data_IF_204280375504
#
_entry.id   IF_204280375504
#
_cell.length_a   1.000
_cell.length_b   1.000
_cell.length_c   1.000
_cell.angle_alpha   90.00
_cell.angle_beta   90.00
_cell.angle_gamma   90.00
#
_symmetry.space_group_name_H-M   'P 1'
#
loop_
_entity.id
_entity.type
_entity.pdbx_description
1 polymer ?
#
# COMPACT_ATOMS: atom_id res chain seq x y z
N UNK A 1 -4.31 -1.32 -22.90
CA UNK A 1 -5.77 -1.85 -22.17
C UNK A 1 -5.55 -3.25 -22.72
N UNK A 2 -4.64 -4.44 -23.32
CA UNK A 2 -5.10 -5.94 -23.80
C UNK A 2 -4.25 -6.28 -22.09
N UNK A 3 -3.38 -5.69 -21.61
CA UNK A 3 -3.18 -5.72 -19.62
C UNK A 3 -4.03 -6.04 -18.58
N UNK A 4 -4.40 -4.90 -18.92
CA UNK A 4 -6.15 -4.95 -17.55
C UNK A 4 -7.04 -6.16 -18.01
N UNK A 5 -7.61 -6.58 -18.93
CA UNK A 5 -8.16 -7.35 -19.17
C UNK A 5 -7.74 -8.42 -19.21
N UNK A 6 -6.34 -9.05 -19.75
CA UNK A 6 -6.12 -10.46 -19.40
C UNK A 6 -5.94 -10.15 -17.69
N UNK A 7 -5.59 -9.30 -17.22
CA UNK A 7 -5.23 -9.21 -15.58
C UNK A 7 -6.44 -9.94 -14.72
N UNK A 8 -8.56 -8.93 -15.98
CA UNK A 8 -9.24 -8.93 -15.14
C UNK A 8 -10.10 -10.72 -15.47
N UNK A 9 -9.63 -10.83 -16.81
CA UNK A 9 -9.93 -12.65 -17.15
C UNK A 9 -9.44 -13.24 -15.87
N UNK A 10 -7.79 -13.55 -15.85
CA UNK A 10 -7.38 -14.30 -14.85
C UNK A 10 -7.87 -14.06 -13.67
N UNK A 11 -8.15 -13.09 -13.19
CA UNK A 11 -8.88 -13.24 -11.78
C UNK A 11 -9.70 -13.60 -11.51
N UNK A 12 -11.00 -13.16 -12.30
CA UNK A 12 -12.07 -14.28 -12.93
C UNK A 12 -12.13 -15.21 -12.74
N UNK A 13 -10.96 -16.08 -13.46
CA UNK A 13 -10.76 -17.41 -13.80
C UNK A 13 -10.36 -18.08 -12.81
N UNK A 14 -9.34 -18.04 -11.71
CA UNK A 14 -8.52 -17.90 -11.39
C UNK A 14 -8.50 -17.83 -9.36
N UNK A 15 -9.19 -16.73 -9.17
CA UNK A 15 -9.28 -16.60 -7.53
C UNK A 15 -11.23 -16.50 -7.29
N UNK A 16 -11.89 -16.26 -8.49
CA UNK A 16 -13.30 -16.35 -8.12
C UNK A 16 -13.76 -15.38 -7.83
N UNK A 17 -13.62 -13.87 -8.63
CA UNK A 17 -14.21 -12.81 -8.02
C UNK A 17 -15.24 -12.71 -8.78
N UNK A 18 -16.60 -12.49 -7.94
CA UNK A 18 -17.77 -11.94 -8.75
C UNK A 18 -17.89 -10.93 -9.89
N UNK A 19 -18.70 -11.06 -10.54
CA UNK A 19 -19.09 -10.34 -11.95
C UNK A 19 -19.42 -9.49 -11.87
N UNK A 20 -19.78 -8.86 -10.58
CA UNK A 20 -20.60 -7.49 -10.33
C UNK A 20 -18.88 -6.40 -9.76
N UNK A 21 -17.91 -7.12 -9.36
CA UNK A 21 -16.60 -6.38 -8.79
C UNK A 21 -15.94 -6.06 -9.75
N UNK A 22 -15.88 -7.09 -10.69
CA UNK A 22 -15.20 -7.36 -11.95
C UNK A 22 -15.66 -6.07 -13.01
N UNK A 23 -17.22 -5.71 -13.26
CA UNK A 23 -17.57 -5.15 -13.86
C UNK A 23 -17.16 -3.74 -13.46
N UNK A 24 -17.48 -3.29 -12.01
CA UNK A 24 -16.78 -1.91 -11.34
C UNK A 24 -15.53 -1.87 -11.24
N UNK A 25 -14.67 -3.04 -11.65
CA UNK A 25 -13.16 -2.68 -12.06
C UNK A 25 -12.77 -2.30 -13.41
N UNK A 26 -13.40 -2.42 -14.12
CA UNK A 26 -13.12 -2.57 -15.56
C UNK A 26 -13.71 -1.20 -15.80
N UNK A 27 -14.58 -0.91 -15.41
CA UNK A 27 -15.09 0.50 -15.50
C UNK A 27 -14.45 1.43 -14.75
N UNK A 28 -14.04 1.11 -13.83
CA UNK A 28 -12.94 2.17 -12.92
C UNK A 28 -11.98 1.72 -13.88
N UNK A 29 -11.27 1.02 -14.50
CA UNK A 29 -9.75 1.12 -14.97
C UNK A 29 -9.77 2.15 -16.70
N UNK A 30 -11.16 2.31 -16.60
CA UNK A 30 -11.16 2.50 -18.14
C UNK A 30 -11.92 4.47 -18.01
N UNK A 31 -12.26 4.30 -17.01
CA UNK A 31 -12.20 5.69 -16.40
C UNK A 31 -11.45 6.98 -15.66
N UNK A 32 -10.81 6.32 -15.12
CA UNK A 32 -10.11 6.85 -13.66
C UNK A 32 -8.65 6.55 -14.19
N UNK A 33 -8.23 5.40 -15.16
CA UNK A 33 -6.79 5.39 -15.01
C UNK A 33 -6.30 4.71 -13.82
N UNK A 34 -6.93 4.10 -12.68
CA UNK A 34 -6.74 3.72 -11.59
C UNK A 34 -5.57 2.70 -12.01
N UNK A 35 -4.40 2.59 -11.30
CA UNK A 35 -3.33 1.74 -11.24
C UNK A 35 -3.24 0.73 -10.51
N UNK A 36 -3.11 -0.67 -11.10
CA UNK A 36 -2.99 -2.31 -10.20
C UNK A 36 -1.71 -1.93 -9.96
N UNK A 37 -1.82 -2.71 -8.58
CA UNK A 37 0.25 -2.87 -8.35
C UNK A 37 0.70 -4.19 -9.18
N UNK A 38 1.85 -3.99 -9.60
CA UNK A 38 2.63 -4.73 -10.07
C UNK A 38 2.15 -6.42 -9.75
N UNK A 39 2.35 -6.72 -8.35
CA UNK A 39 1.96 -7.77 -7.74
C UNK A 39 0.94 -8.72 -8.46
N UNK A 40 -0.47 -8.01 -8.76
CA UNK A 40 -1.23 -8.55 -9.75
C UNK A 40 -1.40 -9.30 -10.57
N UNK A 41 -0.39 -8.48 -11.40
CA UNK A 41 -0.20 -8.84 -12.99
C UNK A 41 1.24 -9.62 -12.69
N UNK A 42 1.90 -10.08 -11.86
CA UNK A 42 2.48 -11.00 -12.04
C UNK A 42 1.79 -12.33 -11.26
N UNK A 43 0.84 -12.37 -10.07
CA UNK A 43 -0.16 -13.22 -10.00
C UNK A 43 -0.81 -13.80 -11.00
N UNK A 44 -1.45 -12.80 -12.26
CA UNK A 44 -1.69 -13.17 -13.20
C UNK A 44 -1.17 -13.85 -13.98
N UNK A 45 0.13 -13.45 -14.47
CA UNK A 45 0.82 -14.32 -15.32
C UNK A 45 1.54 -15.34 -14.69
N UNK A 46 1.66 -16.03 -13.30
CA UNK A 46 1.42 -17.27 -12.60
C UNK A 46 0.60 -18.26 -13.04
N UNK A 47 -0.89 -17.73 -12.47
CA UNK A 47 -1.79 -18.60 -13.20
C UNK A 47 -2.13 -18.83 -14.68
N UNK A 48 -1.57 -18.21 -15.95
CA UNK A 48 -2.07 -18.14 -17.18
C UNK A 48 -0.98 -19.03 -17.48
N UNK A 49 0.29 -19.02 -16.89
CA UNK A 49 1.85 -19.77 -17.01
C UNK A 49 1.46 -21.43 -16.93
N UNK A 50 0.73 -21.67 -15.86
CA UNK A 50 0.51 -22.74 -15.27
C UNK A 50 -0.61 -23.38 -15.77
N UNK A 51 -1.62 -22.94 -16.64
CA UNK A 51 -2.69 -23.49 -17.33
C UNK A 51 -2.01 -23.69 -18.61
N UNK A 52 -1.35 -22.44 -19.15
CA UNK A 52 -0.36 -22.93 -20.32
C UNK A 52 0.13 -24.21 -20.26
N UNK A 53 1.61 -24.45 -19.22
CA UNK A 53 2.05 -25.56 -19.41
C UNK A 53 1.37 -26.74 -18.97
N UNK A 54 0.31 -26.57 -18.15
CA UNK A 54 -0.75 -27.92 -17.66
C UNK A 54 -1.24 -28.75 -19.44
N UNK A 55 -1.61 -27.21 -20.14
CA UNK A 55 -2.56 -27.71 -21.84
C UNK A 55 -1.35 -27.74 -22.63
N UNK A 56 0.09 -28.22 -22.76
CA UNK A 56 0.97 -28.38 -22.96
C UNK A 56 1.90 -27.52 -23.85
N UNK A 57 1.54 -26.22 -23.79
CA UNK A 57 2.61 -25.11 -23.84
C UNK A 57 3.70 -25.58 -23.93
N UNK A 58 4.64 -24.60 -24.51
CA UNK A 58 5.86 -24.75 -24.69
C UNK A 58 7.14 -23.67 -23.92
N UNK A 59 7.90 -23.39 -23.07
CA UNK A 59 8.70 -22.56 -22.90
C UNK A 59 9.77 -22.83 -23.97
N UNK A 60 10.63 -21.76 -24.61
CA UNK A 60 12.10 -21.90 -25.20
C UNK A 60 12.97 -21.03 -24.25
N UNK A 61 14.11 -21.17 -23.91
CA UNK A 61 15.04 -20.64 -23.36
C UNK A 61 16.01 -19.83 -24.24
N UNK A 62 16.52 -18.67 -23.83
CA UNK A 62 16.66 -17.53 -24.79
C UNK A 62 18.30 -17.24 -24.59
N UNK A 63 19.03 -17.31 -24.52
CA UNK A 63 20.93 -17.20 -24.42
C UNK A 63 21.17 -16.32 -22.89
N UNK A 64 20.60 -15.41 -22.43
CA UNK A 64 20.43 -14.94 -21.19
C UNK A 64 20.18 -15.66 -19.74
N UNK A 65 19.78 -17.20 -20.24
CA UNK A 65 19.14 -18.26 -19.01
C UNK A 65 18.02 -17.67 -19.07
N UNK A 66 16.99 -17.06 -19.67
CA UNK A 66 15.76 -16.49 -19.26
C UNK A 66 14.54 -17.90 -20.08
N UNK A 67 13.50 -17.30 -20.08
CA UNK A 67 12.61 -18.21 -20.57
C UNK A 67 11.54 -17.38 -21.69
N UNK A 68 10.78 -17.60 -22.72
CA UNK A 68 10.37 -17.45 -23.60
C UNK A 68 8.75 -18.17 -24.05
N UNK A 69 7.60 -17.75 -23.66
CA UNK A 69 6.57 -18.49 -23.69
C UNK A 69 6.13 -18.45 -25.77
N UNK A 70 6.01 -19.08 -26.59
CA UNK A 70 6.32 -19.48 -27.83
C UNK A 70 5.06 -19.56 -27.94
N UNK A 71 3.73 -19.87 -27.29
CA UNK A 71 2.89 -20.35 -27.90
C UNK A 71 1.75 -20.20 -27.00
N UNK A 72 0.36 -19.79 -27.07
CA UNK A 72 -0.94 -20.21 -26.28
C UNK A 72 -1.65 -21.20 -26.59
N UNK A 73 -1.81 -22.16 -25.72
CA UNK A 73 -3.24 -22.84 -26.77
C UNK A 73 -4.71 -22.53 -26.33
N UNK A 74 -5.25 -23.13 -27.23
CA UNK A 74 -6.51 -22.35 -27.86
C UNK A 74 -7.54 -22.40 -26.67
N UNK A 75 -7.07 -23.75 -26.18
CA UNK A 75 -7.55 -23.34 -24.28
C UNK A 75 -8.13 -22.60 -23.55
N UNK A 76 -6.51 -22.09 -23.57
CA UNK A 76 -6.32 -20.85 -22.72
C UNK A 76 -6.74 -19.39 -22.96
N UNK A 77 -6.91 -19.61 -24.43
CA UNK A 77 -7.14 -17.99 -24.85
C UNK A 77 -8.90 -18.36 -24.73
N UNK A 78 -9.53 -19.23 -24.87
CA UNK A 78 -10.83 -19.41 -24.95
C UNK A 78 -11.35 -19.22 -23.28
N UNK A 79 -10.43 -20.04 -22.49
CA UNK A 79 -10.78 -19.64 -21.13
C UNK A 79 -10.91 -18.06 -20.53
N UNK A 80 -9.61 -17.42 -21.02
CA UNK A 80 -9.56 -16.10 -20.99
C UNK A 80 -10.73 -15.30 -21.50
N UNK A 81 -11.03 -15.60 -22.95
CA UNK A 81 -12.22 -15.05 -23.53
C UNK A 81 -13.62 -15.08 -23.37
N UNK A 82 -13.66 -16.49 -22.72
CA UNK A 82 -15.10 -16.21 -22.12
C UNK A 82 -14.96 -16.28 -20.66
N UNK A 83 -13.82 -15.16 -19.79
CA UNK A 83 -14.62 -14.57 -19.38
C UNK A 83 -14.11 -13.17 -18.99
N UNK A 84 -13.64 -12.80 -20.28
CA UNK A 84 -13.68 -11.69 -21.08
C UNK A 84 -15.17 -10.76 -21.10
N UNK A 85 -15.72 -11.79 -21.68
CA UNK A 85 -17.33 -11.56 -22.06
C UNK A 85 -18.23 -11.78 -21.08
N UNK A 86 -18.22 -11.60 -19.73
CA UNK A 86 -18.73 -11.55 -18.70
C UNK A 86 -18.72 -10.38 -18.23
N UNK A 87 -17.58 -9.50 -18.57
CA UNK A 87 -17.26 -7.82 -17.88
C UNK A 87 -17.04 -6.47 -19.22
N UNK A 88 -16.61 -7.04 -19.86
CA UNK A 88 -16.73 -6.52 -21.14
C UNK A 88 -16.92 -6.98 -22.27
N UNK A 89 -17.78 -6.06 -23.31
CA UNK A 89 -18.01 -6.47 -24.43
C UNK A 89 -17.90 -5.85 -25.60
N UNK A 90 -17.45 -7.18 -26.50
CA UNK A 90 -17.22 -7.16 -27.37
C UNK A 90 -15.78 -7.03 -27.80
N UNK A 91 -14.76 -7.48 -26.43
CA UNK A 91 -13.38 -6.86 -26.70
C UNK A 91 -12.90 -8.44 -26.52
N UNK A 92 -11.70 -9.26 -27.61
CA UNK A 92 -11.28 -10.18 -27.13
C UNK A 92 -9.86 -10.26 -27.30
N UNK A 93 -9.38 -11.15 -26.76
CA UNK A 93 -7.63 -10.97 -26.14
C UNK A 93 -7.10 -12.65 -26.79
N UNK A 94 -6.19 -11.74 -27.87
CA UNK A 94 -5.23 -12.74 -28.85
C UNK A 94 -4.57 -13.44 -28.42
N UNK A 95 -4.46 -14.71 -29.05
CA UNK A 95 -2.85 -15.34 -28.44
C UNK A 95 -1.60 -14.64 -28.65
N UNK A 96 -1.33 -13.47 -29.51
CA UNK A 96 -0.45 -12.39 -28.85
C UNK A 96 -0.94 -11.70 -28.18
N UNK A 97 -1.77 -10.99 -27.50
CA UNK A 97 -1.94 -10.16 -26.45
C UNK A 97 -1.39 -11.01 -25.33
N UNK A 98 -1.72 -12.39 -24.99
CA UNK A 98 -1.43 -13.24 -23.84
C UNK A 98 0.11 -13.66 -24.17
N UNK A 99 0.79 -13.52 -25.13
CA UNK A 99 2.45 -14.02 -25.23
C UNK A 99 2.81 -13.42 -24.96
N UNK A 100 2.65 -12.23 -25.62
CA UNK A 100 3.25 -10.40 -25.00
C UNK A 100 3.51 -9.99 -23.55
N UNK A 101 1.98 -10.30 -22.72
CA UNK A 101 1.88 -10.01 -21.59
C UNK A 101 2.90 -11.07 -20.37
N UNK A 102 2.59 -12.45 -20.75
CA UNK A 102 3.62 -13.44 -20.30
C UNK A 102 5.08 -13.39 -20.41
N UNK A 103 5.54 -13.13 -22.04
CA UNK A 103 6.80 -12.77 -21.98
C UNK A 103 7.12 -11.13 -21.16
N UNK A 104 6.57 -10.23 -21.09
CA UNK A 104 6.89 -9.02 -20.34
C UNK A 104 7.27 -9.43 -18.56
N UNK A 105 5.97 -9.64 -17.76
CA UNK A 105 6.23 -10.52 -16.54
C UNK A 105 7.28 -11.23 -16.00
N UNK A 106 7.40 -12.41 -17.19
CA UNK A 106 8.35 -13.53 -16.94
C UNK A 106 10.38 -12.97 -16.99
N UNK A 107 9.67 -12.01 -18.18
CA UNK A 107 11.33 -11.45 -17.92
C UNK A 107 11.57 -10.92 -17.02
N UNK A 108 10.84 -9.88 -16.53
CA UNK A 108 10.87 -9.10 -14.93
C UNK A 108 11.09 -9.80 -13.79
N UNK A 109 10.21 -10.80 -13.76
CA UNK A 109 10.07 -11.47 -12.33
C UNK A 109 9.89 -12.98 -12.31
N UNK A 110 9.94 -13.59 -13.15
CA UNK A 110 10.63 -15.26 -13.23
C UNK A 110 12.46 -15.41 -13.73
N UNK A 111 12.99 -15.48 -12.63
CA UNK A 111 14.32 -15.74 -12.30
C UNK A 111 14.74 -17.35 -12.26
N UNK A 112 15.37 -18.16 -13.22
CA UNK A 112 15.62 -19.53 -13.05
C UNK A 112 14.30 -20.59 -12.70
N UNK A 113 12.85 -20.35 -13.82
CA UNK A 113 11.93 -20.74 -13.47
C UNK A 113 11.23 -20.40 -11.56
N UNK A 114 11.92 -19.67 -11.04
CA UNK A 114 10.91 -18.84 -9.59
C UNK A 114 10.66 -17.58 -10.05
N UNK A 115 9.37 -17.25 -9.31
CA UNK A 115 8.90 -16.15 -9.60
C UNK A 115 9.47 -15.36 -8.56
N UNK A 116 10.00 -14.19 -9.00
CA UNK A 116 10.09 -13.15 -7.84
C UNK A 116 9.10 -12.15 -7.67
N UNK A 117 8.16 -12.21 -6.71
CA UNK A 117 6.88 -11.35 -6.56
C UNK A 117 7.33 -9.96 -6.20
N UNK A 118 6.98 -9.08 -6.85
CA UNK A 118 7.21 -8.25 -6.16
C UNK A 118 6.45 -8.00 -4.57
N UNK A 119 6.53 -6.93 -3.30
CA UNK A 119 5.65 -6.56 -2.77
C UNK A 119 4.88 -5.85 -3.25
N UNK A 120 3.22 -6.08 -2.70
CA UNK A 120 2.29 -5.43 -3.28
C UNK A 120 1.95 -4.35 -3.13
N UNK A 121 3.13 -3.64 -2.02
CA UNK A 121 3.64 -2.27 -1.63
C UNK A 121 4.42 -2.01 -1.21
N UNK A 122 5.78 -1.20 -1.78
CA UNK A 122 6.87 -1.06 -1.30
C UNK A 122 6.43 -0.16 -0.12
N UNK A 123 7.61 -0.89 0.96
CA UNK A 123 7.15 0.50 2.08
C UNK A 123 7.85 1.29 1.68
N UNK A 124 6.91 2.33 1.66
CA UNK A 124 8.01 3.73 1.36
C UNK A 124 9.04 3.62 2.65
N UNK A 125 10.49 3.68 2.39
CA UNK A 125 11.24 3.47 3.31
C UNK A 125 11.07 5.34 3.54
N UNK A 126 10.72 5.94 4.09
CA UNK A 126 10.94 6.96 5.06
C UNK A 126 12.80 7.04 5.02
N UNK A 127 13.34 7.28 4.05
CA UNK A 127 14.82 7.58 4.26
C UNK A 127 14.91 8.64 5.71
N UNK A 128 14.84 7.99 6.99
CA UNK A 128 15.85 8.78 7.59
C UNK A 128 17.47 8.90 7.32
N UNK A 129 16.96 9.50 6.44
CA UNK A 129 18.80 10.41 6.00
C UNK A 129 18.69 11.62 5.80
N UNK A 130 18.23 12.79 7.39
CA UNK A 130 18.86 13.87 7.73
C UNK A 130 19.04 13.49 8.79
N UNK A 131 19.10 13.05 10.02
CA UNK A 131 19.10 13.63 11.36
C UNK A 131 20.55 13.10 11.71
N UNK A 132 21.19 12.12 10.91
CA UNK A 132 22.47 11.84 11.86
C UNK A 132 24.29 12.25 11.37
N UNK A 133 23.92 13.41 10.36
CA UNK A 133 25.00 14.08 9.90
C UNK A 133 25.65 15.06 10.47
N UNK A 134 23.87 16.08 11.53
CA UNK A 134 24.14 17.30 12.29
C UNK A 134 24.78 16.54 13.94
N UNK A 135 24.65 15.47 13.86
CA UNK A 135 25.28 14.86 15.62
C UNK A 135 26.94 14.47 15.55
N UNK A 136 27.34 13.92 13.96
CA UNK A 136 28.78 13.91 13.91
C UNK A 136 29.73 15.19 13.85
N UNK A 137 28.85 16.12 13.40
CA UNK A 137 29.46 17.58 13.33
C UNK A 137 29.97 17.99 14.94
N UNK A 138 28.80 18.11 15.11
CA UNK A 138 28.74 18.66 17.21
C UNK A 138 29.49 17.63 17.84
N UNK A 139 29.79 16.73 17.74
CA UNK A 139 30.65 15.70 18.90
C UNK A 139 32.06 15.99 18.17
N UNK A 140 33.05 16.13 17.26
CA UNK A 140 34.07 16.37 16.66
C UNK A 140 34.32 18.34 17.14
N UNK A 141 33.44 19.16 17.38
CA UNK A 141 33.04 20.09 17.66
C UNK A 141 33.84 20.70 19.34
N UNK A 142 33.03 20.09 19.99
CA UNK A 142 33.15 19.83 21.61
C UNK A 142 34.80 19.22 21.58
N UNK A 143 34.96 18.26 20.48
CA UNK A 143 36.65 17.39 21.29
C UNK A 143 37.70 18.42 21.03
N UNK A 144 37.33 19.73 20.64
CA UNK A 144 38.95 20.91 20.01
C UNK A 144 38.72 21.78 20.86
N UNK A 145 38.51 22.17 21.35
CA UNK A 145 38.12 23.35 22.40
C UNK A 145 38.82 23.13 23.72
N UNK A 146 38.99 22.29 24.54
CA UNK A 146 39.30 21.82 25.80
C UNK A 146 40.87 21.92 25.84
N UNK A 147 41.65 23.17 25.46
CA UNK A 147 43.34 22.88 25.11
C UNK A 147 43.31 24.61 25.46
N UNK A 148 43.09 25.16 26.69
CA UNK A 148 43.56 26.46 26.99
C UNK A 148 42.68 27.28 27.98
N UNK A 149 42.85 27.24 29.82
CA UNK A 149 43.39 28.23 30.51
C UNK A 149 43.28 27.85 31.59
N UNK A 150 44.32 27.54 31.89
CA UNK A 150 44.74 27.72 33.70
C UNK A 150 44.35 28.74 34.39
N UNK A 151 43.78 28.59 35.55
CA UNK A 151 44.18 29.23 37.13
C UNK A 151 44.10 30.83 37.00
N UNK A 152 43.48 31.16 38.07
CA UNK A 152 43.51 31.98 39.26
C UNK A 152 42.15 32.49 39.58
N UNK A 153 41.15 33.23 40.58
CA UNK A 153 41.38 33.00 41.92
C UNK A 153 39.84 33.53 42.47
N UNK A 154 39.67 32.94 43.38
CA UNK A 154 39.19 33.21 44.94
C UNK A 154 37.84 33.59 44.33
N UNK A 155 36.78 33.39 45.11
CA UNK A 155 36.05 33.93 46.69
C UNK A 155 34.44 34.39 46.21
N UNK A 156 33.53 33.67 47.46
CA UNK A 156 32.68 34.16 48.10
C UNK A 156 31.17 33.80 47.73
N UNK A 157 29.93 34.14 48.03
CA UNK A 157 29.53 33.64 49.33
C UNK A 157 28.29 33.41 49.49
N UNK A 158 27.57 32.90 50.39
CA UNK A 158 26.41 32.03 50.77
C UNK A 158 25.03 32.70 50.62
N UNK A 159 24.16 32.08 50.36
CA UNK A 159 22.18 32.13 51.18
C UNK A 159 21.24 30.82 50.01
N UNK A 160 20.97 29.77 50.87
CA UNK A 160 20.20 29.57 51.88
C UNK A 160 18.57 30.05 51.12
N UNK A 161 17.94 28.72 51.27
CA UNK A 161 16.35 29.18 51.34
C UNK A 161 15.68 28.99 49.71
N UNK A 162 14.67 28.42 49.72
CA UNK A 162 13.22 27.78 50.65
C UNK A 162 12.39 27.13 49.70
N UNK A 163 11.83 26.19 49.98
CA UNK A 163 10.36 26.01 49.84
C UNK A 163 9.46 25.86 48.63
N UNK A 164 8.27 25.05 48.27
CA UNK A 164 7.87 24.20 48.88
C UNK A 164 6.72 23.73 47.70
N UNK A 165 5.90 22.61 48.36
CA UNK A 165 4.54 22.30 47.45
C UNK A 165 4.22 21.95 45.99
N UNK A 166 3.82 21.09 45.56
CA UNK A 166 2.64 20.71 45.50
C UNK A 166 2.03 19.21 44.89
N UNK A 167 1.36 18.42 45.70
CA UNK A 167 0.97 17.00 45.11
C UNK A 167 -0.34 17.26 45.90
N UNK A 168 -1.55 16.85 45.35
CA UNK A 168 -2.01 15.32 44.85
C UNK A 168 -3.24 15.12 43.99
N UNK A 169 -3.23 14.17 43.10
CA UNK A 169 -4.00 12.98 43.27
C UNK A 169 -5.60 13.61 43.19
N UNK A 170 -6.45 12.37 42.48
CA UNK A 170 -6.98 11.26 42.71
C UNK A 170 -7.74 10.44 41.01
N UNK A 171 -7.21 9.43 40.65
CA UNK A 171 -8.47 8.31 40.51
C UNK A 171 -9.56 8.33 39.63
N UNK A 172 -9.62 7.70 38.68
CA UNK A 172 -10.94 6.47 38.83
C UNK A 172 -11.29 6.56 36.96
N UNK A 173 -11.74 5.17 36.66
CA UNK A 173 -11.78 3.68 36.64
C UNK A 173 -12.08 3.48 35.33
N UNK A 174 -11.86 2.08 35.11
CA UNK A 174 -12.93 1.18 34.02
C UNK A 174 -12.96 1.36 32.95
N UNK A 175 -12.82 0.77 31.72
CA UNK A 175 -13.11 -1.16 31.80
C UNK A 175 -11.88 -1.59 30.63
N UNK A 176 -11.36 -2.51 30.78
CA UNK A 176 -10.82 -3.55 29.83
C UNK A 176 -12.11 -4.05 29.22
N UNK A 177 -11.98 -3.90 27.83
CA UNK A 177 -12.77 -4.58 27.14
C UNK A 177 -11.22 -4.91 26.20
N UNK A 178 -11.30 -6.37 25.79
CA UNK A 178 -10.18 -7.00 24.67
C UNK A 178 -10.12 -6.57 23.75
N UNK A 179 -10.43 -5.91 23.36
CA UNK A 179 -10.05 -5.04 21.30
C UNK A 179 -8.66 -4.81 21.18
N UNK A 180 -8.68 -5.91 20.01
CA UNK A 180 -7.56 -5.73 19.16
C UNK A 180 -6.92 -4.39 19.25
N UNK A 181 -6.13 -3.95 19.43
CA UNK A 181 -5.42 -2.58 19.61
C UNK A 181 -5.58 -1.58 18.58
N UNK A 182 -5.70 -1.95 17.36
CA UNK A 182 -5.63 -0.97 16.16
C UNK A 182 -6.89 -1.20 15.39
N UNK A 183 -7.89 -2.26 15.42
CA UNK A 183 -8.98 -1.57 15.06
C UNK A 183 -9.56 -0.10 15.75
N UNK A 184 -10.28 0.87 14.23
CA UNK A 184 -10.52 1.86 14.12
C UNK A 184 -12.62 1.46 14.86
N UNK A 185 -12.69 2.07 15.27
CA UNK A 185 -14.58 1.93 14.94
C UNK A 185 -15.20 2.05 13.40
N UNK A 186 -16.50 2.28 13.27
CA UNK A 186 -16.84 2.06 11.72
C UNK A 186 -16.92 4.14 11.79
N UNK A 187 -16.87 4.52 10.30
CA UNK A 187 -17.05 6.00 10.30
C UNK A 187 -18.27 6.20 10.38
N UNK A 188 -18.87 7.14 10.80
CA UNK A 188 -20.04 7.83 11.50
C UNK A 188 -21.08 7.66 9.83
N UNK A 189 -21.83 7.41 9.66
CA UNK A 189 -22.93 6.94 8.63
C UNK A 189 -23.13 8.64 7.91
N UNK A 190 -23.67 9.86 8.48
CA UNK A 190 -23.60 11.16 8.02
C UNK A 190 -22.59 11.76 7.84
N UNK A 191 -21.50 11.68 8.31
CA UNK A 191 -20.11 12.04 7.29
C UNK A 191 -20.29 11.94 6.50
N UNK A 192 -20.01 10.68 5.81
CA UNK A 192 -20.27 9.97 4.37
C UNK A 192 -20.80 10.33 3.50
N UNK A 193 -22.11 11.32 3.69
CA UNK A 193 -23.35 12.03 2.58
C UNK A 193 -23.28 13.57 2.86
N UNK A 194 -21.61 14.00 4.19
CA UNK A 194 -21.33 15.36 4.66
C UNK A 194 -20.95 15.72 3.32
N UNK A 195 -20.97 17.14 2.48
CA UNK A 195 -19.93 17.87 1.50
C UNK A 195 -19.23 18.76 2.53
N UNK A 196 -17.96 18.66 2.63
CA UNK A 196 -16.82 18.87 2.71
C UNK A 196 -16.43 20.12 1.99
N UNK A 197 -15.38 19.80 0.86
CA UNK A 197 -15.03 20.17 -0.54
C UNK A 197 -15.04 19.25 -1.50
N UNK A 198 -15.16 17.85 -0.83
CA UNK A 198 -15.99 16.35 -2.10
C UNK A 198 -16.51 16.22 -0.61
N UNK A 199 -17.81 15.29 -1.64
CA UNK A 199 -18.10 14.14 -0.33
C UNK A 199 -17.64 13.42 0.08
N UNK A 200 -18.18 13.10 1.21
CA UNK A 200 -17.31 11.81 2.63
C UNK A 200 -16.57 10.74 1.58
N UNK A 201 -18.09 10.18 0.93
CA UNK A 201 -18.06 9.17 0.41
C UNK A 201 -17.04 8.86 -0.17
N UNK A 202 -16.91 10.08 -1.46
CA UNK A 202 -15.53 9.80 -2.31
C UNK A 202 -14.40 9.92 -2.01
N UNK A 203 -14.42 11.06 -0.84
CA UNK A 203 -13.10 11.26 0.37
C UNK A 203 -12.67 9.73 0.89
N UNK A 204 -13.26 8.81 0.83
CA UNK A 204 -13.32 7.76 1.93
C UNK A 204 -12.81 6.64 0.85
N UNK A 205 -13.37 6.92 -0.57
CA UNK A 205 -12.78 5.89 -1.38
C UNK A 205 -11.73 6.31 -1.88
N UNK A 206 -10.98 7.51 -2.01
CA UNK A 206 -9.26 7.81 -2.68
C UNK A 206 -8.69 7.01 -1.06
N UNK A 207 -9.03 6.45 -0.40
CA UNK A 207 -8.48 6.11 0.66
C UNK A 207 -8.36 4.65 0.64
N UNK A 208 -9.40 3.95 0.15
CA UNK A 208 -9.83 2.24 -0.40
C UNK A 208 -9.41 2.48 -1.64
N UNK A 209 -8.89 3.20 -2.79
CA UNK A 209 -8.96 3.13 -4.06
C UNK A 209 -7.34 3.35 -3.97
N UNK A 210 -6.36 3.62 -3.22
CA UNK A 210 -5.48 3.92 -3.28
C UNK A 210 -4.38 2.63 -2.77
N UNK A 211 -5.12 1.51 -2.68
CA UNK A 211 -5.13 -0.04 -1.96
C UNK A 211 -5.20 -1.19 -3.35
N UNK A 212 -4.17 -1.51 -3.40
CA UNK A 212 -4.60 -3.07 -4.50
C UNK A 212 -5.37 -3.67 -3.26
N UNK A 213 -6.81 -4.31 -3.90
CA UNK A 213 -7.97 -5.04 -2.96
C UNK A 213 -7.20 -6.53 -2.16
N UNK A 214 -5.98 -6.60 -2.22
CA UNK A 214 -5.04 -7.72 -1.52
C UNK A 214 -4.92 -7.61 -0.17
N UNK A 215 -5.23 -6.33 0.42
CA UNK A 215 -5.56 -6.42 1.74
C UNK A 215 -6.45 -6.76 2.10
N UNK A 216 -6.64 -7.68 2.89
CA UNK A 216 -8.09 -7.76 3.44
C UNK A 216 -9.03 -6.63 4.28
N UNK A 217 -10.14 -5.90 3.06
CA UNK A 217 -10.92 -5.35 3.17
C UNK A 217 -11.70 -5.34 4.67
N UNK A 218 -10.99 -5.83 5.71
CA UNK A 218 -11.08 -5.64 7.35
C UNK A 218 -11.89 -4.21 7.67
N UNK A 219 -13.14 -4.36 7.36
CA UNK A 219 -13.55 -2.76 8.02
C UNK A 219 -12.91 -2.77 9.17
N UNK A 220 -12.49 -1.19 9.14
CA UNK A 220 -12.13 -0.64 10.62
C UNK A 220 -10.57 -0.01 10.52
N UNK A 221 -10.22 -0.31 9.62
CA UNK A 221 -8.39 0.49 8.97
C UNK A 221 -8.22 1.71 8.06
N UNK A 222 -9.67 2.37 8.29
CA UNK A 222 -9.72 3.63 7.66
C UNK A 222 -10.95 4.13 8.00
N UNK A 223 -11.28 5.56 8.74
CA UNK A 223 -12.23 6.07 9.60
C UNK A 223 -12.50 7.38 9.16
N UNK A 224 -13.40 8.11 8.67
CA UNK A 224 -13.40 9.63 8.37
C UNK A 224 -14.35 9.85 9.98
N UNK A 225 -13.35 11.52 9.86
CA UNK A 225 -13.87 11.48 11.21
C UNK A 225 -14.09 13.19 10.89
N UNK A 226 -14.85 14.33 11.92
CA UNK A 226 -14.88 16.06 11.66
C UNK A 226 -14.12 16.47 12.55
N UNK A 227 -13.16 17.15 12.50
CA UNK A 227 -12.59 18.28 13.63
C UNK A 227 -12.19 19.11 13.11
N UNK A 228 -12.92 20.01 13.13
CA UNK A 228 -12.79 22.00 13.21
C UNK A 228 -13.22 21.92 11.67
N UNK A 229 -14.80 21.37 11.53
CA UNK A 229 -15.11 21.20 10.36
C UNK A 229 -14.37 21.16 8.96
N UNK A 230 -13.18 20.28 9.57
CA UNK A 230 -12.75 19.80 8.16
C UNK A 230 -12.52 18.15 8.35
N UNK A 231 -12.68 17.39 7.17
CA UNK A 231 -12.48 15.98 6.99
C UNK A 231 -11.01 15.88 7.50
N UNK A 232 -11.14 14.57 8.57
CA UNK A 232 -9.53 13.72 8.89
C UNK A 232 -9.74 12.49 8.64
N UNK A 233 -9.09 11.90 7.90
CA UNK A 233 -9.02 10.44 7.55
C UNK A 233 -7.96 9.66 8.86
N UNK A 234 -8.39 8.92 9.04
CA UNK A 234 -7.64 7.95 10.26
C UNK A 234 -7.28 6.84 9.53
N UNK A 235 -5.91 6.11 9.60
CA UNK A 235 -5.84 5.17 8.50
C UNK A 235 -4.99 4.57 9.83
N UNK A 236 -5.35 2.75 9.70
CA UNK A 236 -3.87 2.28 9.91
C UNK A 236 -2.93 1.69 9.66
N UNK A 237 -1.58 1.76 9.32
CA UNK A 237 -0.45 2.15 8.76
C UNK A 237 0.08 0.16 8.53
N UNK A 238 -0.08 -0.08 7.25
CA UNK A 238 0.91 -1.52 7.49
C UNK A 238 2.27 -1.61 7.67
N UNK A 239 2.56 -2.39 8.20
CA UNK A 239 3.93 -2.99 8.83
C UNK A 239 4.26 -3.47 10.51
N UNK A 240 5.40 -3.83 10.62
CA UNK A 240 5.46 -4.63 11.66
C UNK A 240 4.83 -4.23 12.51
N UNK A 241 5.30 -3.06 12.93
CA UNK A 241 3.98 -1.96 14.13
C UNK A 241 2.93 -1.13 13.00
N UNK A 242 2.28 -1.68 13.20
CA UNK A 242 0.97 -0.94 12.45
C UNK A 242 0.63 0.33 13.70
N UNK A 243 0.63 1.13 12.84
CA UNK A 243 0.21 2.51 13.85
C UNK A 243 -0.93 3.69 13.22
N UNK A 244 -1.58 4.33 13.93
CA UNK A 244 -2.67 4.90 13.55
C UNK A 244 -2.36 6.37 12.86
N UNK A 245 -2.93 6.66 11.77
CA UNK A 245 -2.19 7.80 10.62
C UNK A 245 -3.10 9.00 10.96
N UNK A 246 -2.69 10.03 10.66
CA UNK A 246 -3.93 11.06 10.38
C UNK A 246 -3.51 11.54 9.16
N UNK A 247 -4.56 11.87 7.69
CA UNK A 247 -4.27 12.62 6.92
C UNK A 247 -5.66 13.62 6.94
N UNK A 248 -5.22 15.25 6.79
CA UNK A 248 -5.92 16.40 6.78
C UNK A 248 -5.73 16.72 5.67
N UNK A 249 -6.87 17.27 4.77
CA UNK A 249 -6.86 17.81 4.14
C UNK A 249 -6.69 19.31 3.90
N UNK A 250 -5.75 20.03 3.18
CA UNK A 250 -5.37 21.14 3.01
C UNK A 250 -6.46 21.74 2.43
N UNK A 251 -7.09 23.14 3.75
CA UNK A 251 -7.55 24.27 3.26
C UNK A 251 -7.08 25.06 2.14
N UNK A 252 -7.58 25.33 0.67
CA UNK A 252 -7.71 25.75 -0.07
C UNK A 252 -7.84 27.79 0.73
N UNK A 253 -6.12 28.23 0.45
CA UNK A 253 -6.34 29.88 0.75
C UNK A 253 -7.32 30.38 -0.05
#
# INVERSE_FOLDING_TARGET
MANNLILLSAMKTYTGIDQETLKKCFTEFTKTRKYICTMHFVNAAQYILDDVLKAGGTLSQVKNGNFILNGVPVFVSKKLNSATTSFADEVLISSNDVITFENYYMERYCDNGCWNIPEAHPKIKKEKQTHIKEEKTHIEAIMLMEDKAGTSDASNDANETTNDFFIPEEQAESTADSENPLELSETDPSLLNKVFSVQGKDLLELFHLSRCGCEDNSAGRVRLIEKDSAPVILYVSTGKEPEVKRWKGQVGS
#
